data_IF_531807006949
#
_entry.id   IF_531807006949
#
_cell.length_a   1.000
_cell.length_b   1.000
_cell.length_c   1.000
_cell.angle_alpha   90.00
_cell.angle_beta   90.00
_cell.angle_gamma   90.00
#
_symmetry.space_group_name_H-M   'P 1'
#
loop_
_entity.id
_entity.type
_entity.pdbx_description
1 polymer ?
#
# COMPACT_ATOMS: atom_id res chain seq x y z
N UNK A 1 53.51 7.60 29.13
CA UNK A 1 53.48 6.86 28.25
C UNK A 1 51.71 5.95 28.52
N UNK A 2 51.11 6.75 29.23
CA UNK A 2 49.66 6.97 29.58
C UNK A 2 48.61 7.22 28.91
N UNK A 3 48.64 8.47 27.74
CA UNK A 3 48.39 9.02 27.29
C UNK A 3 47.95 8.52 25.42
N UNK A 4 49.04 7.46 25.45
CA UNK A 4 48.37 6.66 24.20
C UNK A 4 47.82 5.62 23.95
N UNK A 5 47.53 5.02 25.78
CA UNK A 5 46.33 4.02 25.48
C UNK A 5 44.98 4.26 25.33
N UNK A 6 44.61 5.83 25.88
CA UNK A 6 43.44 6.44 26.13
C UNK A 6 42.64 7.13 24.64
N UNK A 7 43.83 7.55 23.78
CA UNK A 7 43.29 7.72 22.49
C UNK A 7 42.84 6.91 21.69
N UNK A 8 43.49 5.37 21.51
CA UNK A 8 42.63 4.02 20.64
C UNK A 8 41.52 3.88 21.41
N UNK A 9 41.35 4.29 22.93
CA UNK A 9 39.94 4.47 23.20
C UNK A 9 38.76 4.92 22.57
N UNK A 10 39.29 6.35 22.76
CA UNK A 10 38.58 7.39 22.56
C UNK A 10 37.89 7.24 20.98
N UNK A 11 39.02 6.53 20.10
CA UNK A 11 38.18 6.81 18.20
C UNK A 11 37.41 5.47 18.38
N UNK A 12 38.05 4.10 19.11
CA UNK A 12 37.05 3.27 19.17
C UNK A 12 35.42 3.43 19.58
N UNK A 13 35.52 4.31 20.67
CA UNK A 13 34.31 4.58 20.63
C UNK A 13 33.23 5.69 20.07
N UNK A 14 34.33 6.24 19.19
CA UNK A 14 33.75 7.76 18.31
C UNK A 14 33.36 7.10 17.05
N UNK A 15 33.92 5.79 16.38
CA UNK A 15 34.16 4.97 15.69
C UNK A 15 32.46 3.87 16.08
N UNK A 16 32.62 3.71 17.02
CA UNK A 16 30.84 2.71 17.71
C UNK A 16 29.83 3.75 17.76
N UNK A 17 29.67 5.06 18.20
CA UNK A 17 28.68 5.44 17.93
C UNK A 17 28.21 6.25 16.59
N UNK A 18 29.38 6.75 15.81
CA UNK A 18 29.21 6.60 14.35
C UNK A 18 28.40 5.89 13.53
N UNK A 19 28.13 4.97 13.91
CA UNK A 19 27.88 2.95 13.45
C UNK A 19 26.62 3.29 13.81
N UNK A 20 26.35 3.21 15.12
CA UNK A 20 24.90 3.42 15.89
C UNK A 20 23.75 4.69 14.87
N UNK A 21 24.79 5.84 15.05
CA UNK A 21 24.22 6.91 14.39
C UNK A 21 23.77 6.71 12.98
N UNK A 22 24.46 6.08 12.41
CA UNK A 22 24.44 5.68 11.18
C UNK A 22 23.02 4.76 10.40
N UNK A 23 22.99 3.51 11.30
CA UNK A 23 22.25 2.28 12.03
C UNK A 23 20.93 3.00 11.76
N UNK A 24 20.98 4.17 13.03
CA UNK A 24 19.28 5.08 13.18
C UNK A 24 19.30 5.59 12.50
N UNK A 25 19.76 6.69 11.43
CA UNK A 25 19.22 6.75 10.37
C UNK A 25 18.59 6.81 9.37
N UNK A 26 19.63 5.28 9.25
CA UNK A 26 19.17 4.36 8.14
C UNK A 26 17.66 3.43 8.58
N UNK A 27 17.55 3.16 9.77
CA UNK A 27 15.97 2.67 9.95
C UNK A 27 15.46 3.41 10.32
N UNK A 28 15.34 4.84 10.49
CA UNK A 28 14.41 5.77 10.31
C UNK A 28 14.15 6.06 9.12
N UNK A 29 14.97 5.91 7.87
CA UNK A 29 14.58 5.97 6.56
C UNK A 29 13.96 5.02 5.78
N UNK A 30 14.50 3.72 6.64
CA UNK A 30 13.19 2.58 5.81
C UNK A 30 11.99 2.74 6.51
N UNK A 31 11.73 2.92 7.88
CA UNK A 31 10.41 2.67 8.32
C UNK A 31 9.82 4.11 7.78
N UNK A 32 9.98 5.31 7.33
CA UNK A 32 9.48 6.12 7.22
C UNK A 32 8.90 5.90 5.64
N UNK A 33 10.01 5.52 5.00
CA UNK A 33 9.40 4.55 3.59
C UNK A 33 8.08 3.84 3.48
N UNK A 34 8.72 2.52 4.10
CA UNK A 34 7.58 1.56 4.36
C UNK A 34 6.01 2.78 4.67
N UNK A 35 6.33 3.25 5.68
CA UNK A 35 4.82 4.15 6.13
C UNK A 35 4.29 4.81 4.93
N UNK A 36 4.91 5.51 4.11
CA UNK A 36 4.87 6.24 3.15
C UNK A 36 3.98 5.23 2.06
N UNK A 37 4.96 4.43 1.65
CA UNK A 37 4.39 3.04 0.94
C UNK A 37 2.87 2.46 1.41
N UNK A 38 3.05 2.28 2.34
CA UNK A 38 1.78 1.96 2.77
C UNK A 38 0.46 2.98 2.70
N UNK A 39 0.84 4.25 3.16
CA UNK A 39 -0.21 5.15 3.33
C UNK A 39 -0.66 5.34 1.13
N UNK A 40 0.35 5.64 0.61
CA UNK A 40 0.18 4.90 -0.85
C UNK A 40 -1.04 4.08 -1.42
N UNK A 41 -1.03 2.84 -1.15
CA UNK A 41 -1.61 2.05 -0.83
C UNK A 41 -3.06 1.97 -0.48
N UNK A 42 -3.11 2.59 0.12
CA UNK A 42 -4.27 2.59 1.41
C UNK A 42 -5.04 3.79 0.64
N UNK A 43 -4.91 5.18 -0.13
CA UNK A 43 -5.51 5.80 -0.61
C UNK A 43 -5.42 4.95 -2.24
N UNK A 44 -4.88 4.35 -2.65
CA UNK A 44 -5.00 3.42 -4.11
C UNK A 44 -6.57 2.45 -3.87
N UNK A 45 -6.34 2.09 -2.63
CA UNK A 45 -7.17 0.62 -2.15
C UNK A 45 -9.15 1.55 -2.01
N UNK A 46 -8.87 2.49 -1.65
CA UNK A 46 -9.96 3.25 -1.51
C UNK A 46 -10.82 4.24 -2.93
N UNK A 47 -9.66 4.34 -3.79
CA UNK A 47 -9.66 4.73 -4.95
C UNK A 47 -10.50 3.53 -6.06
N UNK A 48 -9.82 2.52 -5.72
CA UNK A 48 -10.21 1.25 -6.55
C UNK A 48 -11.65 1.01 -6.28
N UNK A 49 -11.34 0.98 -4.63
CA UNK A 49 -13.41 0.67 -4.51
C UNK A 49 -14.02 1.89 -4.71
N UNK A 50 -13.88 2.79 -4.54
CA UNK A 50 -14.65 4.22 -5.44
C UNK A 50 -15.09 3.33 -6.47
N UNK A 51 -13.78 2.98 -7.41
CA UNK A 51 -13.87 3.06 -9.10
C UNK A 51 -15.04 1.75 -9.30
N UNK A 52 -14.74 0.97 -8.31
CA UNK A 52 -15.71 -0.49 -8.27
C UNK A 52 -17.04 -0.14 -7.68
N UNK A 53 -17.52 0.94 -7.20
CA UNK A 53 -18.62 1.15 -6.77
C UNK A 53 -19.61 1.61 -7.51
N UNK A 54 -18.51 2.40 -8.67
CA UNK A 54 -19.21 3.34 -9.98
C UNK A 54 -19.74 1.68 -11.07
N UNK A 55 -19.13 0.63 -11.12
CA UNK A 55 -19.35 -0.47 -12.13
C UNK A 55 -20.91 -0.90 -11.96
N UNK A 56 -21.84 -0.16 -11.67
CA UNK A 56 -23.19 -0.64 -11.30
C UNK A 56 -24.24 -0.78 -12.54
N UNK A 57 -25.09 -1.35 -12.04
CA UNK A 57 -25.63 -1.69 -13.71
C UNK A 57 -27.38 -1.13 -13.08
N UNK A 58 -27.86 -0.60 -13.99
CA UNK A 58 -29.29 -0.28 -13.80
C UNK A 58 -30.11 -1.29 -13.89
N UNK A 59 -31.04 -1.40 -12.65
CA UNK A 59 -32.07 -2.95 -12.76
C UNK A 59 -33.44 -1.81 -12.71
N UNK A 60 -34.51 -2.10 -13.67
CA UNK A 60 -35.83 -1.32 -13.73
C UNK A 60 -37.02 -1.85 -13.34
N UNK A 61 -37.30 -2.12 -12.35
CA UNK A 61 -38.46 -2.55 -11.63
C UNK A 61 -39.29 -1.69 -11.71
N UNK A 62 -40.13 -1.92 -12.61
CA UNK A 62 -41.95 -1.10 -12.71
C UNK A 62 -41.26 0.08 -12.67
N UNK A 63 -42.01 1.05 -11.79
CA UNK A 63 -41.14 3.00 -12.05
C UNK A 63 -39.89 3.10 -11.60
N UNK A 64 -39.58 1.86 -10.49
CA UNK A 64 -38.46 2.40 -9.67
C UNK A 64 -37.20 1.80 -10.07
N UNK A 65 -35.79 2.76 -10.68
CA UNK A 65 -34.67 2.40 -10.87
C UNK A 65 -34.00 2.07 -9.37
N UNK A 66 -32.90 1.07 -9.94
CA UNK A 66 -32.24 0.94 -8.38
C UNK A 66 -30.89 0.56 -9.26
N UNK A 67 -29.57 0.49 -7.86
CA UNK A 67 -28.20 0.68 -8.93
C UNK A 67 -28.13 -0.61 -8.23
N UNK A 68 -27.23 -1.63 -9.24
CA UNK A 68 -27.18 -3.06 -8.44
C UNK A 68 -25.32 -3.02 -9.02
N UNK A 69 -24.49 -3.58 -7.89
CA UNK A 69 -23.49 -3.73 -8.04
C UNK A 69 -23.21 -5.33 -8.24
N UNK A 70 -22.00 -5.89 -8.99
CA UNK A 70 -22.13 -7.08 -9.11
C UNK A 70 -20.32 -7.57 -9.10
N UNK A 71 -20.09 -8.76 -8.39
CA UNK A 71 -18.53 -8.97 -8.72
C UNK A 71 -17.74 -8.61 -9.70
N UNK A 72 -18.40 -8.75 -10.92
CA UNK A 72 -17.93 -8.66 -12.07
C UNK A 72 -17.87 -7.29 -12.48
N UNK A 73 -18.97 -6.12 -12.32
CA UNK A 73 -18.53 -5.32 -12.13
C UNK A 73 -17.01 -4.44 -12.00
N UNK A 74 -17.50 -4.93 -10.62
CA UNK A 74 -16.69 -4.38 -9.60
C UNK A 74 -15.06 -4.49 -9.99
N UNK A 75 -14.97 -5.70 -10.36
CA UNK A 75 -13.50 -6.30 -10.46
C UNK A 75 -13.26 -5.72 -12.30
N UNK A 76 -14.00 -5.52 -13.23
CA UNK A 76 -13.51 -4.86 -14.84
C UNK A 76 -13.31 -3.21 -14.17
N UNK A 77 -13.71 -2.56 -13.25
CA UNK A 77 -14.01 -1.25 -12.97
C UNK A 77 -12.23 -1.28 -12.07
N UNK A 78 -12.18 -1.77 -10.86
CA UNK A 78 -11.15 -1.71 -10.51
C UNK A 78 -9.70 -2.30 -11.45
N UNK A 79 -9.54 -3.24 -12.33
CA UNK A 79 -8.97 -3.66 -13.04
C UNK A 79 -8.46 -2.98 -14.40
N UNK A 80 -9.30 -1.78 -14.39
CA UNK A 80 -9.21 -0.51 -15.56
C UNK A 80 -8.36 0.52 -14.95
N UNK A 81 -9.16 0.65 -13.47
CA UNK A 81 -8.34 1.69 -12.94
C UNK A 81 -6.70 0.92 -12.73
N UNK A 82 -6.00 0.01 -12.33
CA UNK A 82 -4.76 -0.30 -11.84
C UNK A 82 -4.10 -0.33 -13.18
N UNK A 83 -4.89 -0.63 -14.51
CA UNK A 83 -4.10 -0.99 -15.01
C UNK A 83 -3.66 0.50 -15.46
N UNK A 84 -4.29 1.53 -15.69
CA UNK A 84 -3.91 3.09 -15.89
C UNK A 84 -2.85 3.80 -14.61
N UNK A 85 -2.92 2.99 -14.15
CA UNK A 85 -2.13 3.47 -12.60
C UNK A 85 -0.85 3.02 -12.54
N UNK A 86 0.67 3.64 -12.44
CA UNK A 86 1.59 3.36 -12.14
C UNK A 86 1.99 2.90 -10.71
N UNK A 87 2.84 1.32 -11.04
CA UNK A 87 3.12 1.26 -9.21
C UNK A 87 3.23 -0.47 -9.11
N UNK A 88 2.47 -1.25 -10.21
CA UNK A 88 2.78 -2.54 -9.67
C UNK A 88 1.58 -3.06 -8.73
N UNK A 89 0.72 -2.41 -8.71
CA UNK A 89 -0.46 -2.93 -7.39
C UNK A 89 -1.03 -4.19 -8.67
N UNK A 90 -1.58 -4.73 -7.53
CA UNK A 90 -2.47 -6.39 -7.81
C UNK A 90 -3.93 -6.02 -7.30
N UNK A 91 -4.77 -6.31 -7.81
CA UNK A 91 -5.67 -6.44 -7.52
C UNK A 91 -5.82 -7.99 -6.80
N UNK A 92 -6.12 -8.68 -4.80
CA UNK A 92 -6.19 -9.52 -4.22
C UNK A 92 -7.44 -9.68 -4.28
N UNK A 93 -8.31 -8.97 -4.21
CA UNK A 93 -9.79 -9.82 -4.09
C UNK A 93 -10.57 -8.43 -4.74
N UNK A 94 -11.50 -8.26 -5.67
CA UNK A 94 -12.93 -7.18 -5.31
C UNK A 94 -13.68 -8.14 -5.55
N UNK A 95 -14.96 -7.46 -4.41
CA UNK A 95 -16.65 -7.93 -4.61
C UNK A 95 -17.48 -7.06 -3.66
N UNK A 96 -18.95 -7.32 -4.44
CA UNK A 96 -19.71 -6.84 -3.76
C UNK A 96 -20.73 -7.40 -2.99
N UNK A 97 -20.36 -7.41 -1.20
CA UNK A 97 -20.92 -8.27 -0.29
C UNK A 97 -22.60 -8.49 -0.04
N UNK A 98 -23.27 -6.98 -0.62
CA UNK A 98 -24.44 -6.92 -0.29
C UNK A 98 -24.87 -5.81 -1.54
N UNK A 99 -24.16 -6.02 -2.58
CA UNK A 99 -24.88 -5.86 -4.17
C UNK A 99 -24.88 -3.90 -4.01
N UNK A 100 -24.31 -3.28 -3.01
CA UNK A 100 -24.31 -1.80 -3.26
C UNK A 100 -23.40 -1.57 -2.43
N UNK A 101 -22.32 -1.96 -2.09
CA UNK A 101 -21.06 -1.41 -1.65
C UNK A 101 -19.73 -2.52 -2.11
N UNK A 102 -18.92 -1.94 -2.48
CA UNK A 102 -17.25 -2.13 -3.32
C UNK A 102 -16.53 -2.50 -2.21
N UNK A 103 -15.97 -3.77 -2.08
CA UNK A 103 -14.88 -4.26 -1.13
C UNK A 103 -14.05 -4.12 -2.04
N UNK A 104 -12.49 -4.22 -1.97
CA UNK A 104 -10.99 -4.10 -3.16
C UNK A 104 -10.17 -4.18 -2.53
N UNK A 105 -9.41 -5.34 -2.05
CA UNK A 105 -8.23 -5.45 -1.64
C UNK A 105 -7.28 -5.68 -2.79
N UNK A 106 -6.05 -4.74 -2.19
CA UNK A 106 -4.88 -4.51 -3.17
C UNK A 106 -3.45 -4.88 -2.64
N UNK A 107 -2.96 -5.83 -3.92
CA UNK A 107 -1.24 -5.89 -2.86
C UNK A 107 -0.24 -5.07 -3.83
N UNK A 108 0.99 -4.80 -2.99
CA UNK A 108 2.36 -4.40 -3.74
C UNK A 108 3.17 -4.87 -3.41
N UNK A 109 4.39 -5.02 -3.55
CA UNK A 109 5.79 -5.99 -3.24
C UNK A 109 6.39 -4.79 -3.10
N UNK A 110 6.86 -3.93 -1.57
CA UNK A 110 8.02 -3.26 -1.16
C UNK A 110 8.92 -3.25 -1.03
N UNK A 111 10.11 -2.66 -1.34
CA UNK A 111 11.50 -3.08 -1.37
C UNK A 111 12.33 -1.45 -0.85
N UNK A 112 12.98 -2.50 0.49
CA UNK A 112 13.67 -1.86 1.31
C UNK A 112 14.77 -0.61 0.35
N UNK A 113 14.90 0.82 0.71
CA UNK A 113 16.00 1.61 -0.02
C UNK A 113 16.95 0.94 0.41
N UNK A 114 18.17 0.71 -0.51
CA UNK A 114 19.69 0.81 -0.27
C UNK A 114 19.55 -0.63 -0.09
N UNK A 115 18.80 -1.55 0.73
CA UNK A 115 19.44 -3.18 0.80
C UNK A 115 18.51 -3.97 0.10
N UNK A 116 17.65 -3.29 -0.97
CA UNK A 116 16.32 -4.14 -2.00
C UNK A 116 17.28 -5.35 -2.16
N UNK A 117 19.11 -5.26 -2.69
CA UNK A 117 19.74 -6.28 -3.03
C UNK A 117 19.57 -7.63 -2.28
N UNK A 118 19.37 -7.31 -1.14
CA UNK A 118 19.44 -8.31 0.21
C UNK A 118 17.96 -8.77 0.62
N UNK A 119 16.86 -8.04 0.13
CA UNK A 119 15.36 -8.81 0.12
C UNK A 119 15.08 -8.49 -1.32
N UNK A 120 15.35 -9.47 -1.97
CA UNK A 120 15.03 -9.64 -3.54
C UNK A 120 13.33 -9.93 -3.46
N UNK A 121 12.74 -10.72 -2.45
CA UNK A 121 11.23 -10.80 -2.95
C UNK A 121 10.24 -10.01 -2.10
N UNK A 122 11.53 -8.65 -1.77
CA UNK A 122 10.83 -7.41 -0.98
C UNK A 122 9.68 -8.25 -0.10
N UNK A 123 8.59 -7.07 0.47
CA UNK A 123 7.63 -6.99 1.42
C UNK A 123 6.48 -6.78 1.00
N UNK A 124 5.24 -7.80 1.23
CA UNK A 124 4.09 -7.55 0.52
C UNK A 124 3.36 -6.75 1.39
N UNK A 125 2.65 -5.68 1.23
CA UNK A 125 1.96 -4.57 1.60
C UNK A 125 0.82 -5.09 1.02
N UNK A 126 -0.51 -5.31 1.81
CA UNK A 126 -1.57 -5.25 1.48
C UNK A 126 -2.58 -3.87 2.51
N UNK A 127 -3.94 -3.67 1.01
CA UNK A 127 -4.89 -1.94 1.73
C UNK A 127 -6.14 -3.07 1.33
N UNK A 128 -7.29 -2.93 2.08
CA UNK A 128 -8.77 -2.67 1.70
C UNK A 128 -9.59 -1.79 1.87
N UNK A 129 -9.79 -1.07 1.01
CA UNK A 129 -10.84 -0.13 0.62
C UNK A 129 -12.41 -0.22 0.53
N UNK A 130 -13.35 0.25 1.20
CA UNK A 130 -14.86 0.02 0.73
C UNK A 130 -15.41 0.88 0.53
N UNK A 131 -16.01 1.04 -0.79
CA UNK A 131 -16.90 2.46 -0.78
C UNK A 131 -18.43 2.21 -1.27
N UNK A 132 -19.49 2.53 -0.82
CA UNK A 132 -20.82 2.57 -1.42
C UNK A 132 -21.09 3.23 -2.73
N UNK A 133 -22.21 2.80 -3.60
CA UNK A 133 -22.84 3.12 -4.99
C UNK A 133 -23.47 4.67 -4.27
N UNK A 134 -23.57 5.65 -4.97
CA UNK A 134 -23.92 7.00 -4.62
C UNK A 134 -25.60 6.85 -4.88
N UNK A 135 -25.84 5.93 -5.93
CA UNK A 135 -27.52 5.81 -5.99
C UNK A 135 -27.92 4.44 -5.00
N UNK A 136 -28.98 5.28 -4.65
CA UNK A 136 -29.95 4.13 -3.72
C UNK A 136 -31.38 4.59 -4.30
#
# INVERSE_FOLDING_TARGET
VIRAREDGSVLLLTLGYALLALALIFATVCATDLYLAQKRLDALADSAALAGADGFTLVVQGESAQAVLTDEGVREQVDALLSAMPGGAVRESATTPDGTSARVTITIDWHPPLISAFVPDGVRLESTGTSRTALR
#
